data_IF_532525843280
#
_entry.id   IF_532525843280
#
_cell.length_a   1.000
_cell.length_b   1.000
_cell.length_c   1.000
_cell.angle_alpha   90.00
_cell.angle_beta   90.00
_cell.angle_gamma   90.00
#
_symmetry.space_group_name_H-M   'P 1'
#
loop_
_entity.id
_entity.type
_entity.pdbx_description
1 polymer ?
#
# COMPACT_ATOMS: atom_id res chain seq x y z
N UNK A 1 14.22 -18.70 -32.05
CA UNK A 1 13.81 -19.96 -31.90
C UNK A 1 15.03 -20.63 -31.48
N UNK A 2 16.11 -20.58 -32.55
CA UNK A 2 17.59 -21.30 -31.27
C UNK A 2 18.07 -20.56 -30.81
N UNK A 3 18.37 -19.38 -30.34
CA UNK A 3 18.80 -18.78 -29.44
C UNK A 3 17.82 -18.52 -27.81
N UNK A 4 16.75 -18.26 -28.28
CA UNK A 4 15.34 -18.97 -27.54
C UNK A 4 15.64 -20.23 -26.10
N UNK A 5 15.85 -21.26 -27.21
CA UNK A 5 16.62 -22.49 -26.75
C UNK A 5 17.82 -22.74 -26.11
N UNK A 6 18.72 -21.91 -26.42
CA UNK A 6 19.80 -21.56 -26.32
C UNK A 6 20.05 -21.25 -24.80
N UNK A 7 19.42 -19.98 -24.86
CA UNK A 7 19.07 -19.06 -23.56
C UNK A 7 18.49 -20.11 -22.49
N UNK A 8 17.01 -20.77 -22.99
CA UNK A 8 16.57 -21.65 -21.85
C UNK A 8 17.41 -22.69 -21.57
N UNK A 9 18.05 -23.33 -22.18
CA UNK A 9 19.20 -24.66 -21.76
C UNK A 9 20.14 -23.96 -20.84
N UNK A 10 20.64 -22.08 -20.97
CA UNK A 10 21.83 -21.51 -20.28
C UNK A 10 21.41 -21.19 -18.29
N UNK A 11 19.70 -20.95 -18.84
CA UNK A 11 19.02 -20.50 -17.50
C UNK A 11 19.00 -22.22 -16.49
N UNK A 12 18.88 -23.15 -17.39
CA UNK A 12 18.87 -24.11 -16.96
C UNK A 12 19.84 -25.02 -15.93
N UNK A 13 20.71 -24.69 -16.74
CA UNK A 13 22.11 -24.75 -16.06
C UNK A 13 22.54 -23.92 -15.17
N UNK A 14 21.87 -22.76 -15.15
CA UNK A 14 22.93 -22.15 -14.28
C UNK A 14 22.01 -22.69 -12.77
N UNK A 15 20.50 -22.74 -12.82
CA UNK A 15 19.38 -23.33 -11.75
C UNK A 15 20.37 -24.49 -10.99
N UNK A 16 21.18 -25.40 -11.65
CA UNK A 16 21.78 -26.91 -11.13
C UNK A 16 22.84 -25.70 -10.45
N UNK A 17 23.67 -24.98 -10.07
CA UNK A 17 24.41 -24.50 -9.40
C UNK A 17 23.88 -23.49 -7.71
N UNK A 18 23.30 -23.16 -8.66
CA UNK A 18 22.30 -21.66 -7.69
C UNK A 18 21.73 -22.20 -6.15
N UNK A 19 22.12 -21.99 -5.39
CA UNK A 19 21.57 -22.53 -4.14
C UNK A 19 20.57 -21.27 -3.62
N UNK A 20 19.04 -21.71 -4.04
CA UNK A 20 17.80 -21.06 -3.79
C UNK A 20 17.91 -20.44 -2.49
N UNK A 21 17.37 -19.16 -2.30
CA UNK A 21 16.96 -18.76 -0.79
C UNK A 21 18.40 -18.95 -0.11
N UNK A 22 19.16 -19.09 -0.20
CA UNK A 22 20.57 -18.69 1.00
C UNK A 22 20.43 -17.63 1.70
N UNK A 23 20.40 -16.35 1.22
CA UNK A 23 20.00 -15.46 1.90
C UNK A 23 19.37 -15.36 2.97
N UNK A 24 17.87 -15.97 3.02
CA UNK A 24 16.56 -15.62 3.84
C UNK A 24 17.00 -17.00 4.67
N UNK A 25 18.11 -18.31 4.26
CA UNK A 25 18.15 -19.20 5.25
C UNK A 25 19.24 -18.62 6.31
N UNK A 26 20.26 -18.12 5.45
CA UNK A 26 21.05 -17.46 6.50
C UNK A 26 20.31 -16.92 8.11
N UNK A 27 19.75 -15.88 7.55
CA UNK A 27 18.71 -15.08 8.56
C UNK A 27 18.06 -15.87 9.33
N UNK A 28 17.31 -16.79 9.08
CA UNK A 28 15.88 -17.64 9.65
C UNK A 28 16.88 -18.55 10.49
N UNK A 29 18.05 -19.54 10.04
CA UNK A 29 18.85 -20.06 11.08
C UNK A 29 19.40 -19.34 12.11
N UNK A 30 20.19 -17.84 11.92
CA UNK A 30 20.08 -17.19 12.61
C UNK A 30 19.05 -16.58 14.03
N UNK A 31 17.52 -16.96 13.28
CA UNK A 31 16.72 -16.29 14.39
C UNK A 31 15.96 -15.43 14.01
N UNK A 32 16.32 -14.88 12.25
CA UNK A 32 15.81 -13.26 12.18
C UNK A 32 14.36 -13.89 11.84
N UNK A 33 13.30 -12.95 11.62
CA UNK A 33 11.78 -13.22 10.84
C UNK A 33 11.34 -12.17 10.19
N UNK A 34 10.20 -11.83 9.68
CA UNK A 34 9.79 -10.91 8.72
C UNK A 34 10.73 -10.27 7.82
N UNK A 35 11.44 -10.91 7.14
CA UNK A 35 12.50 -10.17 6.01
C UNK A 35 11.08 -10.01 4.96
N UNK A 36 11.17 -8.74 4.53
CA UNK A 36 10.25 -8.25 3.11
C UNK A 36 10.71 -6.73 2.81
N UNK A 37 10.13 -6.52 1.97
CA UNK A 37 10.35 -4.96 1.17
C UNK A 37 9.09 -4.84 0.76
N UNK A 38 9.06 -3.27 0.86
CA UNK A 38 7.88 -2.59 -0.16
C UNK A 38 8.49 -1.65 -1.18
N UNK A 39 7.64 -0.84 -1.83
CA UNK A 39 8.10 0.02 -2.61
C UNK A 39 7.13 1.20 -3.29
N UNK A 40 7.41 2.48 -3.19
CA UNK A 40 5.99 3.10 -3.28
C UNK A 40 6.87 4.19 -4.51
N UNK A 41 6.33 5.27 -4.43
CA UNK A 41 6.22 6.52 -5.81
C UNK A 41 8.28 7.16 -5.53
N UNK A 42 8.31 7.21 -4.19
CA UNK A 42 9.73 8.32 -3.89
C UNK A 42 10.66 7.05 -3.10
N UNK A 43 10.29 5.88 -2.52
CA UNK A 43 11.30 5.10 -1.84
C UNK A 43 11.25 3.67 -2.03
N UNK A 44 12.45 2.58 -1.76
CA UNK A 44 11.94 1.47 -1.54
C UNK A 44 12.53 1.17 -0.35
N UNK A 45 11.80 0.21 1.06
CA UNK A 45 11.90 -0.17 2.13
C UNK A 45 12.21 -1.62 2.10
N UNK A 46 13.72 -1.48 3.13
CA UNK A 46 13.86 -3.58 3.01
C UNK A 46 14.13 -3.27 4.17
N UNK A 47 13.48 -4.28 4.89
CA UNK A 47 13.53 -4.58 6.42
C UNK A 47 13.51 -5.94 6.82
N UNK A 48 13.78 -6.63 8.06
CA UNK A 48 14.05 -7.48 8.74
C UNK A 48 13.92 -7.03 10.17
N UNK A 49 13.42 -8.45 11.61
CA UNK A 49 13.68 -8.12 12.38
C UNK A 49 14.51 -9.59 13.11
N UNK A 50 15.38 -8.99 13.59
CA UNK A 50 17.27 -10.06 13.94
C UNK A 50 17.02 -9.79 15.81
N UNK A 51 17.56 -11.18 16.22
CA UNK A 51 18.05 -10.39 17.73
C UNK A 51 18.61 -10.03 17.81
N UNK A 52 19.34 -9.18 19.05
CA UNK A 52 20.03 -8.10 19.16
C UNK A 52 21.72 -8.19 19.14
N UNK A 53 21.85 -9.74 19.75
CA UNK A 53 22.93 -10.13 19.38
C UNK A 53 23.45 -11.00 18.04
N UNK A 54 22.29 -10.46 16.85
CA UNK A 54 22.58 -10.71 15.52
C UNK A 54 22.63 -9.57 14.56
N UNK A 55 23.02 -8.40 15.32
CA UNK A 55 22.70 -7.19 14.60
C UNK A 55 24.04 -7.11 13.24
N UNK A 56 25.20 -7.24 14.03
CA UNK A 56 26.33 -7.69 13.56
C UNK A 56 26.33 -8.63 12.27
N UNK A 57 25.82 -10.05 12.12
CA UNK A 57 25.52 -10.30 11.20
C UNK A 57 24.46 -10.03 9.85
N UNK A 58 23.73 -8.92 10.75
CA UNK A 58 22.93 -8.24 9.72
C UNK A 58 23.67 -7.07 8.81
N UNK A 59 24.63 -6.53 9.65
CA UNK A 59 25.46 -5.53 9.00
C UNK A 59 26.17 -5.71 8.20
N UNK A 60 27.09 -7.26 8.13
CA UNK A 60 27.85 -8.09 7.12
C UNK A 60 26.54 -8.19 6.09
N UNK A 61 26.01 -9.11 6.03
CA UNK A 61 24.93 -9.34 5.21
C UNK A 61 24.88 -8.16 4.18
N UNK A 62 24.46 -7.13 4.94
CA UNK A 62 23.38 -5.81 3.70
C UNK A 62 24.54 -5.29 3.05
N UNK A 63 25.69 -5.29 3.66
CA UNK A 63 26.75 -4.03 3.42
C UNK A 63 27.41 -5.30 2.14
N UNK A 64 27.37 -6.76 2.31
CA UNK A 64 28.14 -7.46 1.51
C UNK A 64 26.90 -7.50 -0.03
N UNK A 65 25.58 -7.52 0.22
CA UNK A 65 24.64 -7.39 -1.24
C UNK A 65 24.40 -5.76 -1.20
N UNK A 66 25.13 -4.90 -0.84
CA UNK A 66 25.06 -3.51 -1.32
C UNK A 66 26.16 -3.46 -2.08
N UNK A 67 27.78 -3.93 -1.70
CA UNK A 67 29.06 -3.71 -2.37
C UNK A 67 29.37 -5.34 -3.52
N UNK A 68 28.71 -6.10 -3.36
CA UNK A 68 28.29 -6.79 -4.42
C UNK A 68 27.25 -7.57 -5.18
N UNK A 69 26.42 -6.76 -5.60
CA UNK A 69 25.49 -7.23 -6.08
C UNK A 69 25.96 -7.98 -7.04
N UNK A 70 24.58 -9.05 -7.06
CA UNK A 70 24.74 -10.28 -8.77
C UNK A 70 22.84 -10.66 -8.51
N UNK A 71 22.51 -10.09 -9.73
CA UNK A 71 21.11 -10.78 -10.33
C UNK A 71 21.31 -12.07 -11.01
N UNK A 72 21.45 -12.62 -10.33
CA UNK A 72 21.82 -14.31 -10.69
C UNK A 72 19.63 -14.80 -11.54
N UNK A 73 19.18 -14.43 -10.50
CA UNK A 73 18.14 -14.51 -11.28
C UNK A 73 16.95 -13.59 -12.07
N UNK A 74 17.60 -12.50 -12.55
CA UNK A 74 17.00 -11.47 -13.16
C UNK A 74 15.71 -11.70 -13.61
N UNK A 75 16.00 -12.58 -14.86
CA UNK A 75 14.90 -12.97 -15.83
C UNK A 75 13.36 -13.45 -15.29
N UNK A 76 13.91 -14.17 -14.57
CA UNK A 76 12.88 -14.85 -13.64
C UNK A 76 12.20 -14.12 -12.56
N UNK A 77 12.73 -13.36 -11.95
CA UNK A 77 12.06 -12.29 -11.09
C UNK A 77 11.31 -11.25 -11.98
N UNK A 78 11.96 -10.82 -13.20
CA UNK A 78 11.24 -10.16 -13.76
C UNK A 78 9.59 -10.71 -14.36
N UNK A 79 9.49 -12.01 -14.56
CA UNK A 79 8.20 -12.97 -14.59
C UNK A 79 7.71 -12.76 -13.46
N UNK A 80 7.98 -12.85 -12.09
CA UNK A 80 7.70 -12.91 -11.53
C UNK A 80 6.78 -11.55 -11.12
N UNK A 81 7.32 -10.05 -10.99
CA UNK A 81 6.72 -8.79 -10.99
C UNK A 81 6.02 -8.50 -12.25
N UNK A 82 5.98 -9.30 -13.23
CA UNK A 82 5.11 -9.31 -14.50
C UNK A 82 3.76 -9.91 -13.98
N UNK A 83 3.57 -11.06 -13.31
CA UNK A 83 2.82 -11.67 -12.57
C UNK A 83 1.97 -11.42 -11.27
N UNK A 84 2.63 -10.47 -10.78
CA UNK A 84 2.22 -9.92 -9.56
C UNK A 84 1.22 -8.84 -10.19
N UNK A 85 1.70 -7.81 -11.03
CA UNK A 85 1.44 -6.77 -11.84
C UNK A 85 -0.14 -7.55 -11.75
N UNK A 86 -0.02 -8.79 -12.94
CA UNK A 86 -1.67 -9.67 -13.27
C UNK A 86 -2.46 -9.68 -12.30
N UNK A 87 -1.61 -10.30 -11.12
CA UNK A 87 -2.60 -10.55 -10.01
C UNK A 87 -3.62 -9.63 -8.86
N UNK A 88 -2.73 -8.48 -9.12
CA UNK A 88 -2.76 -7.17 -8.13
C UNK A 88 -3.55 -5.75 -9.13
N UNK A 89 -3.64 -5.58 -10.17
CA UNK A 89 -4.32 -5.16 -11.53
C UNK A 89 -4.70 -5.40 -12.07
N UNK A 90 -4.40 -6.30 -13.15
CA UNK A 90 -5.55 -6.86 -13.72
C UNK A 90 -6.52 -7.75 -13.46
N UNK A 91 -5.99 -8.91 -12.00
CA UNK A 91 -7.37 -9.86 -11.94
C UNK A 91 -8.22 -9.00 -10.95
N UNK A 92 -8.40 -7.94 -10.35
CA UNK A 92 -9.18 -7.36 -9.37
C UNK A 92 -9.99 -6.13 -10.32
N UNK A 93 -11.60 -6.59 -10.09
CA UNK A 93 -12.73 -5.92 -10.69
C UNK A 93 -12.17 -4.34 -11.30
N UNK A 94 -11.45 -3.72 -10.49
CA UNK A 94 -11.25 -2.07 -10.06
C UNK A 94 -9.82 -1.58 -10.97
N UNK A 95 -8.57 -2.58 -10.52
CA UNK A 95 -7.66 -2.39 -10.43
C UNK A 95 -7.09 -1.61 -11.75
N UNK A 96 -7.06 -1.80 -13.07
CA UNK A 96 -7.45 -1.44 -14.43
C UNK A 96 -7.66 -0.06 -14.36
N UNK A 97 -8.82 0.28 -13.76
CA UNK A 97 -10.08 1.60 -13.77
C UNK A 97 -8.78 2.89 -12.82
N UNK A 98 -8.59 1.99 -11.41
CA UNK A 98 -7.76 2.75 -10.83
C UNK A 98 -6.61 3.01 -10.99
N UNK A 99 -5.85 2.47 -11.79
CA UNK A 99 -4.39 2.86 -12.52
C UNK A 99 -4.76 3.91 -13.60
N UNK A 100 -5.99 3.84 -14.13
CA UNK A 100 -6.11 4.57 -15.45
C UNK A 100 -6.57 5.76 -14.62
N UNK A 101 -7.05 5.98 -13.85
CA UNK A 101 -7.52 7.09 -12.96
C UNK A 101 -6.22 7.76 -12.13
N UNK A 102 -5.41 7.14 -11.65
CA UNK A 102 -4.36 7.94 -11.10
C UNK A 102 -3.35 8.28 -12.15
N UNK A 103 -3.21 7.81 -13.02
CA UNK A 103 -2.74 7.94 -13.98
C UNK A 103 -2.99 9.13 -14.62
N UNK A 104 -4.68 9.36 -14.66
CA UNK A 104 -5.43 10.72 -15.80
C UNK A 104 -5.12 11.61 -14.34
N UNK A 105 -5.20 11.34 -13.28
CA UNK A 105 -4.88 12.84 -12.33
C UNK A 105 -3.92 13.36 -11.88
N UNK A 106 -2.55 12.85 -11.69
CA UNK A 106 -1.46 13.27 -12.41
C UNK A 106 -1.01 13.47 -14.16
N UNK A 107 -0.90 14.54 -14.05
CA UNK A 107 -0.89 15.09 -15.84
C UNK A 107 0.84 15.16 -15.81
N UNK A 108 1.78 15.96 -15.07
CA UNK A 108 3.15 16.04 -15.93
C UNK A 108 3.74 15.56 -14.41
N UNK A 109 3.87 15.22 -13.43
CA UNK A 109 4.45 14.41 -12.58
C UNK A 109 4.44 12.89 -12.78
N UNK A 110 5.78 12.72 -12.63
CA UNK A 110 6.08 11.09 -12.34
C UNK A 110 5.53 10.12 -12.09
N UNK A 111 4.76 10.70 -11.22
CA UNK A 111 3.61 9.97 -10.00
C UNK A 111 2.55 9.39 -10.82
N UNK A 112 2.38 9.93 -12.36
CA UNK A 112 1.24 9.16 -13.47
C UNK A 112 1.64 7.56 -13.43
N UNK A 113 2.71 7.53 -12.89
CA UNK A 113 3.09 5.90 -13.55
C UNK A 113 3.04 5.19 -12.87
N UNK A 114 2.35 3.75 -12.54
CA UNK A 114 1.83 2.88 -11.59
C UNK A 114 3.83 2.17 -10.93
N UNK A 115 3.58 1.86 -9.45
CA UNK A 115 5.02 1.48 -8.90
C UNK A 115 5.03 0.16 -9.80
N UNK A 116 4.52 -0.29 -9.77
CA UNK A 116 4.66 -2.21 -10.32
C UNK A 116 5.21 -1.78 -11.88
N UNK A 117 5.10 -1.04 -12.70
CA UNK A 117 5.30 -0.35 -14.08
C UNK A 117 4.31 -0.70 -14.72
N UNK A 118 3.96 -0.38 -15.93
CA UNK A 118 3.40 -0.25 -17.24
C UNK A 118 3.80 -2.07 -17.42
N UNK A 119 2.41 -2.83 -18.20
CA UNK A 119 2.87 -4.11 -18.87
C UNK A 119 3.47 -4.17 -20.10
N UNK A 120 3.32 -3.16 -20.76
CA UNK A 120 4.53 -3.13 -21.67
C UNK A 120 5.93 -3.03 -21.56
N UNK A 121 6.34 -2.49 -20.78
CA UNK A 121 7.75 -1.84 -20.09
C UNK A 121 8.34 -3.15 -19.07
N UNK A 122 7.27 -3.88 -18.13
CA UNK A 122 7.81 -5.13 -17.72
C UNK A 122 9.13 -5.85 -18.37
N UNK A 123 7.95 -6.45 -19.13
CA UNK A 123 8.61 -7.54 -20.26
C UNK A 123 10.02 -7.28 -20.88
N UNK A 124 10.05 -5.80 -21.07
CA UNK A 124 11.23 -4.80 -22.08
C UNK A 124 12.32 -4.85 -21.13
N UNK A 125 12.00 -4.78 -19.85
CA UNK A 125 13.37 -4.38 -19.00
C UNK A 125 14.61 -5.52 -19.08
N UNK A 126 15.75 -4.66 -19.16
CA UNK A 126 17.11 -5.76 -19.37
C UNK A 126 17.76 -5.71 -18.61
N UNK A 127 18.66 -6.81 -18.02
CA UNK A 127 20.01 -6.64 -17.18
C UNK A 127 20.59 -5.42 -16.64
N UNK A 128 21.05 -4.63 -18.11
CA UNK A 128 21.77 -3.71 -18.26
C UNK A 128 21.15 -2.38 -17.86
N UNK A 129 20.05 -2.40 -17.78
CA UNK A 129 18.93 -1.36 -17.18
C UNK A 129 18.94 -1.69 -15.36
N UNK A 130 18.66 -2.71 -15.19
CA UNK A 130 18.41 -3.22 -13.82
C UNK A 130 20.19 -2.55 -13.06
N UNK A 131 20.98 -3.18 -13.92
CA UNK A 131 22.45 -2.58 -13.49
C UNK A 131 22.85 -0.78 -13.57
N UNK A 132 22.28 -0.70 -14.36
CA UNK A 132 22.14 0.65 -14.63
C UNK A 132 21.33 1.88 -13.39
N UNK A 133 20.21 1.20 -13.01
CA UNK A 133 19.50 1.72 -12.35
C UNK A 133 20.03 1.37 -10.95
N UNK A 134 20.79 0.02 -10.53
CA UNK A 134 21.00 0.31 -8.91
C UNK A 134 22.21 0.85 -9.06
N UNK A 135 23.41 0.81 -9.84
CA UNK A 135 24.73 1.84 -9.66
C UNK A 135 24.43 3.25 -9.63
N UNK A 136 23.13 3.60 -9.97
CA UNK A 136 22.52 5.19 -9.73
C UNK A 136 22.18 5.15 -8.46
N UNK A 137 21.13 4.44 -7.80
CA UNK A 137 19.93 4.51 -6.93
C UNK A 137 20.62 3.90 -5.65
N UNK A 138 21.42 2.31 -5.82
CA UNK A 138 21.64 1.98 -4.55
C UNK A 138 22.96 2.15 -4.40
N UNK A 139 23.53 3.49 -4.27
CA UNK A 139 24.49 4.06 -3.52
C UNK A 139 24.92 4.65 -2.03
N UNK A 140 25.59 4.97 -1.37
CA UNK A 140 25.47 4.71 -0.12
C UNK A 140 24.83 6.54 0.14
N UNK A 141 25.31 7.00 -0.80
CA UNK A 141 24.90 8.85 -1.15
C UNK A 141 23.22 8.94 -0.94
N UNK A 142 22.66 7.61 -1.03
CA UNK A 142 20.89 7.91 -1.32
C UNK A 142 20.59 6.53 -0.59
N UNK A 143 21.40 6.10 0.56
CA UNK A 143 21.01 4.69 1.29
C UNK A 143 21.04 5.30 2.75
N UNK A 144 19.94 4.91 3.27
CA UNK A 144 19.66 5.21 5.04
C UNK A 144 19.46 4.08 5.66
N UNK A 145 20.53 3.82 6.48
CA UNK A 145 20.15 2.51 7.65
C UNK A 145 19.49 3.01 8.52
N UNK A 146 18.53 2.23 8.63
CA UNK A 146 17.51 2.85 10.03
C UNK A 146 17.19 1.51 11.06
N UNK A 147 17.78 1.17 12.54
CA UNK A 147 17.98 0.33 13.48
C UNK A 147 17.06 0.88 14.60
N UNK A 148 15.92 -0.25 15.07
CA UNK A 148 15.29 0.07 16.06
C UNK A 148 14.77 -0.82 17.18
N UNK A 149 15.78 -0.98 17.96
CA UNK A 149 15.26 -2.36 19.31
C UNK A 149 16.44 -1.52 20.48
N UNK A 150 16.73 -2.36 21.04
CA UNK A 150 17.53 -2.70 22.39
C UNK A 150 19.21 -2.34 21.83
N UNK A 151 19.57 -1.45 21.30
CA UNK A 151 20.81 -1.18 21.10
C UNK A 151 21.49 -0.03 21.90
N UNK A 152 23.05 -0.47 21.69
CA UNK A 152 24.16 1.15 22.23
C UNK A 152 24.59 1.48 20.86
N UNK A 153 24.21 3.03 20.82
CA UNK A 153 24.09 3.71 19.49
C UNK A 153 25.82 3.81 19.20
N UNK A 154 26.57 3.78 20.54
CA UNK A 154 27.99 4.51 19.60
C UNK A 154 28.85 3.17 19.28
N UNK A 155 27.84 1.80 19.85
CA UNK A 155 28.57 0.50 19.64
C UNK A 155 28.02 0.22 18.52
N UNK A 156 26.81 0.37 17.67
CA UNK A 156 25.99 0.23 16.50
C UNK A 156 26.69 1.12 15.64
N UNK A 157 27.20 2.42 15.78
CA UNK A 157 27.57 3.31 14.45
C UNK A 157 29.00 2.98 14.68
N UNK A 158 29.88 2.60 15.26
CA UNK A 158 31.19 1.57 14.81
C UNK A 158 31.62 0.21 14.36
N UNK A 159 30.18 -0.46 14.39
CA UNK A 159 29.76 -1.54 13.59
C UNK A 159 29.79 -1.15 12.07
N UNK A 160 28.65 -0.30 12.10
CA UNK A 160 27.99 0.02 10.58
C UNK A 160 28.99 0.41 9.91
N UNK A 161 29.67 1.42 10.53
CA UNK A 161 31.10 2.12 9.82
C UNK A 161 31.95 1.52 9.54
N UNK A 162 32.56 -0.35 10.29
CA UNK A 162 33.10 -1.23 9.51
C UNK A 162 32.82 -1.77 8.43
N UNK A 163 31.18 -2.02 8.40
CA UNK A 163 30.94 -2.81 7.72
C UNK A 163 30.53 -2.01 6.38
N UNK A 164 29.53 -0.65 6.54
CA UNK A 164 29.26 -0.24 5.14
C UNK A 164 29.97 1.12 4.62
N UNK A 165 31.13 1.63 5.95
CA UNK A 165 31.90 2.51 5.52
C UNK A 165 33.21 1.84 4.28
N UNK A 166 33.19 0.85 4.02
CA UNK A 166 34.16 0.50 2.93
C UNK A 166 33.28 0.37 1.49
N UNK A 167 31.72 0.74 1.28
CA UNK A 167 30.81 0.92 -0.10
C UNK A 167 31.79 2.35 0.01
N UNK A 168 31.89 2.00 -1.73
CA UNK A 168 32.67 3.25 -2.15
C UNK A 168 31.44 4.24 -2.20
N UNK A 169 31.99 5.57 -2.81
CA UNK A 169 30.50 6.37 -3.19
C UNK A 169 29.87 6.27 -4.76
N UNK A 170 28.62 6.12 -4.86
CA UNK A 170 28.55 6.10 -6.15
C UNK A 170 29.11 7.29 -7.20
N UNK A 171 29.59 7.20 -8.39
CA UNK A 171 30.08 7.81 -9.70
C UNK A 171 28.97 8.88 -10.16
N UNK A 172 27.80 8.25 -10.12
CA UNK A 172 26.50 8.90 -10.76
C UNK A 172 25.71 9.21 -9.85
N UNK A 173 25.25 10.65 -9.85
CA UNK A 173 24.26 11.56 -8.49
C UNK A 173 22.98 11.02 -9.27
N UNK A 174 21.81 10.74 -8.12
CA UNK A 174 20.82 10.57 -8.12
C UNK A 174 20.18 11.89 -8.94
N UNK A 175 19.66 11.39 -10.29
CA UNK A 175 18.78 12.39 -11.08
C UNK A 175 17.54 13.19 -10.37
N UNK A 176 17.63 14.64 -9.81
CA UNK A 176 16.84 15.52 -9.57
C UNK A 176 15.55 15.32 -10.53
N UNK A 177 13.98 15.22 -9.33
CA UNK A 177 13.09 15.27 -10.20
C UNK A 177 12.70 16.90 -10.87
N UNK A 178 12.59 17.13 -12.14
CA UNK A 178 12.47 18.44 -12.43
C UNK A 178 11.10 18.92 -12.83
N UNK A 179 10.34 17.90 -13.58
CA UNK A 179 8.77 18.21 -13.86
C UNK A 179 8.41 17.90 -12.26
N UNK A 180 7.68 18.90 -12.05
CA UNK A 180 6.60 19.14 -11.01
C UNK A 180 5.25 18.69 -11.87
N UNK A 181 3.82 18.74 -10.33
CA UNK A 181 2.72 18.61 -11.36
C UNK A 181 2.18 19.99 -11.49
N UNK A 182 1.84 20.52 -12.89
CA UNK A 182 0.95 21.35 -13.05
C UNK A 182 -0.23 21.75 -12.36
N UNK A 183 -0.77 22.99 -11.77
CA UNK A 183 -1.89 23.53 -11.71
C UNK A 183 -3.31 22.85 -12.53
N UNK A 184 -3.87 22.19 -12.01
CA UNK A 184 -5.44 21.89 -12.48
C UNK A 184 -5.98 22.60 -12.84
N UNK A 185 -6.50 22.57 -14.19
CA UNK A 185 -7.51 23.59 -14.60
C UNK A 185 -9.01 23.31 -14.79
N UNK A 186 -9.41 22.22 -14.46
CA UNK A 186 -10.49 21.66 -15.11
C UNK A 186 -11.00 20.25 -14.46
N UNK A 187 -11.81 19.89 -13.76
CA UNK A 187 -12.46 18.89 -13.19
C UNK A 187 -12.03 17.76 -14.25
N UNK A 188 -11.66 16.43 -14.01
CA UNK A 188 -11.51 15.39 -14.46
C UNK A 188 -12.49 14.51 -14.44
N UNK A 189 -12.55 13.32 -15.39
CA UNK A 189 -13.83 12.18 -14.75
C UNK A 189 -14.02 11.35 -15.40
N UNK A 190 -14.01 10.56 -15.19
CA UNK A 190 -13.93 9.06 -15.35
C UNK A 190 -14.98 7.82 -15.03
N UNK A 191 -15.48 7.54 -15.99
CA UNK A 191 -16.72 6.49 -16.03
C UNK A 191 -16.28 5.45 -16.16
N UNK A 192 -16.64 4.10 -15.62
CA UNK A 192 -16.24 3.04 -15.88
C UNK A 192 -17.19 1.73 -15.12
N UNK A 193 -17.80 1.01 -15.94
CA UNK A 193 -18.24 -0.30 -15.60
C UNK A 193 -17.81 -1.49 -15.48
N UNK A 194 -17.51 -1.83 -13.88
CA UNK A 194 -16.93 -2.85 -13.48
C UNK A 194 -17.24 -3.58 -12.88
N UNK A 195 -17.39 -5.51 -12.69
CA UNK A 195 -17.73 -6.24 -11.68
C UNK A 195 -17.16 -6.36 -10.16
N UNK A 196 -17.74 -4.75 -9.78
CA UNK A 196 -17.59 -4.30 -8.43
C UNK A 196 -19.16 -3.70 -8.06
N UNK A 197 -19.00 -3.39 -6.31
CA UNK A 197 -20.26 -2.01 -6.50
C UNK A 197 -19.76 -1.38 -6.52
N UNK A 198 -21.42 -0.16 -6.63
CA UNK A 198 -20.98 1.18 -7.44
C UNK A 198 -21.07 1.93 -6.59
N UNK A 199 -19.47 2.31 -6.96
CA UNK A 199 -18.62 3.56 -5.69
C UNK A 199 -18.26 4.72 -6.50
N UNK A 200 -18.19 5.71 -5.68
CA UNK A 200 -17.21 6.67 -6.08
C UNK A 200 -16.03 7.29 -5.46
N UNK A 201 -15.16 7.81 -6.22
CA UNK A 201 -13.70 8.09 -6.09
C UNK A 201 -13.50 9.34 -6.40
N UNK A 202 -13.32 9.94 -5.57
CA UNK A 202 -12.69 12.07 -5.96
C UNK A 202 -11.17 12.07 -5.37
N UNK A 203 -10.63 12.50 -5.74
CA UNK A 203 -9.43 12.70 -5.81
C UNK A 203 -8.52 14.18 -5.86
N UNK A 204 -8.54 15.54 -4.96
CA UNK A 204 -7.61 16.71 -4.96
C UNK A 204 -6.20 16.80 -4.88
N UNK A 205 -5.63 17.76 -5.60
CA UNK A 205 -4.02 17.85 -5.74
C UNK A 205 -4.22 18.65 -4.08
N UNK A 206 -3.31 18.43 -3.00
CA UNK A 206 -2.49 18.84 -2.35
C UNK A 206 -1.25 19.03 -2.34
N UNK A 207 -0.97 19.28 -0.89
CA UNK A 207 0.42 19.66 -0.43
C UNK A 207 1.65 17.73 -0.15
N UNK A 208 2.68 18.67 -0.87
CA UNK A 208 4.07 17.20 -0.54
C UNK A 208 4.23 17.18 1.05
N UNK A 209 4.90 16.40 1.58
CA UNK A 209 5.04 16.33 2.80
C UNK A 209 6.19 17.09 3.69
N UNK A 210 5.73 17.24 4.55
CA UNK A 210 6.56 18.57 5.31
C UNK A 210 5.89 19.84 5.48
N UNK A 211 4.68 20.12 4.38
CA UNK A 211 3.85 21.36 4.26
C UNK A 211 2.92 21.54 5.52
N UNK A 212 3.39 23.10 5.67
CA UNK A 212 2.34 23.47 6.49
C UNK A 212 0.94 23.00 6.81
N UNK A 213 0.32 22.94 5.26
CA UNK A 213 -0.81 22.51 4.93
C UNK A 213 -1.37 21.08 5.41
N UNK A 214 -0.12 20.52 5.25
CA UNK A 214 -0.63 18.91 5.24
C UNK A 214 -0.94 18.30 6.26
N UNK A 215 -0.89 18.99 7.94
CA UNK A 215 -1.48 18.68 9.30
C UNK A 215 -2.58 19.40 9.09
N UNK A 216 -3.16 20.51 8.84
CA UNK A 216 -4.49 20.21 8.81
C UNK A 216 -5.65 19.69 7.84
N UNK A 217 -4.81 19.15 6.95
CA UNK A 217 -5.40 18.09 5.70
C UNK A 217 -5.64 16.82 6.49
N UNK A 218 -4.93 16.27 7.38
CA UNK A 218 -5.05 15.43 7.87
C UNK A 218 -5.77 14.95 8.88
N UNK A 219 -5.95 16.48 10.35
CA UNK A 219 -7.29 16.53 10.60
C UNK A 219 -8.32 16.64 10.15
N UNK A 220 -8.51 16.97 8.91
CA UNK A 220 -9.79 16.91 8.10
C UNK A 220 -10.07 15.81 7.32
N UNK A 221 -8.99 15.09 7.17
CA UNK A 221 -9.26 13.76 6.77
C UNK A 221 -9.83 12.57 7.82
N UNK A 222 -9.14 12.90 9.31
CA UNK A 222 -10.04 12.73 10.28
C UNK A 222 -11.56 12.89 10.94
N UNK A 223 -11.34 13.88 10.77
CA UNK A 223 -13.06 14.72 10.99
C UNK A 223 -14.45 14.26 9.71
N UNK A 224 -13.42 13.34 8.47
CA UNK A 224 -14.75 13.36 7.79
C UNK A 224 -14.56 11.73 7.81
N UNK A 225 -13.62 11.05 8.04
CA UNK A 225 -13.58 9.54 7.64
C UNK A 225 -13.63 8.40 8.60
N UNK A 226 -13.96 8.79 9.84
CA UNK A 226 -13.91 7.85 11.40
C UNK A 226 -15.28 6.92 11.06
N UNK A 227 -15.71 6.20 11.76
CA UNK A 227 -16.83 5.66 11.80
C UNK A 227 -18.13 6.69 12.98
N UNK A 228 -17.38 7.83 13.31
CA UNK A 228 -18.27 8.74 14.14
C UNK A 228 -17.27 10.12 13.28
N UNK A 229 -17.33 10.06 12.17
CA UNK A 229 -16.96 11.24 10.99
C UNK A 229 -17.64 11.37 10.45
N UNK A 230 -17.83 12.89 10.08
CA UNK A 230 -18.82 13.52 9.27
C UNK A 230 -19.57 12.63 8.03
N UNK A 231 -18.54 11.90 6.71
CA UNK A 231 -18.98 11.43 6.33
C UNK A 231 -19.83 9.64 6.45
N UNK A 232 -19.30 8.98 7.39
CA UNK A 232 -19.91 8.23 8.19
C UNK A 232 -21.31 8.47 8.46
N UNK A 233 -21.51 9.16 9.49
CA UNK A 233 -23.13 10.06 10.21
C UNK A 233 -23.46 10.49 9.43
N UNK A 234 -23.09 11.25 8.14
CA UNK A 234 -23.95 11.93 7.00
C UNK A 234 -24.24 11.03 6.09
N UNK A 235 -23.59 9.97 5.37
CA UNK A 235 -23.78 9.11 3.99
C UNK A 235 -24.49 7.60 4.44
N UNK A 236 -23.78 7.39 6.10
CA UNK A 236 -24.32 5.64 6.17
C UNK A 236 -25.22 5.46 7.17
N UNK A 237 -25.58 6.85 8.35
CA UNK A 237 -26.48 6.68 9.12
C UNK A 237 -27.54 7.73 8.45
N UNK A 238 -27.38 8.92 8.17
CA UNK A 238 -28.37 9.95 7.74
C UNK A 238 -28.41 9.46 6.68
N UNK A 239 -28.46 9.76 5.58
CA UNK A 239 -29.11 10.04 4.11
C UNK A 239 -29.56 8.58 3.87
N UNK A 240 -28.30 7.71 4.34
CA UNK A 240 -28.51 6.16 3.60
C UNK A 240 -28.06 5.60 2.62
N UNK A 241 -27.03 6.84 2.20
CA UNK A 241 -27.08 6.87 0.53
C UNK A 241 -25.70 6.10 0.10
N UNK A 242 -24.76 5.26 1.02
CA UNK A 242 -23.72 4.65 1.46
C UNK A 242 -23.60 3.32 2.35
N UNK A 243 -22.79 2.23 2.10
CA UNK A 243 -22.56 1.22 2.84
C UNK A 243 -21.39 1.90 3.61
N UNK A 244 -20.44 2.36 2.80
CA UNK A 244 -19.06 2.74 3.54
C UNK A 244 -18.46 3.92 2.76
N UNK A 245 -18.10 4.87 3.94
CA UNK A 245 -17.46 5.73 3.33
C UNK A 245 -15.80 6.06 3.76
N UNK A 246 -14.68 6.39 2.86
CA UNK A 246 -13.51 7.45 3.94
C UNK A 246 -12.95 8.32 3.08
N UNK A 247 -11.95 8.76 3.96
CA UNK A 247 -11.29 10.22 3.61
C UNK A 247 -9.78 10.12 3.78
N UNK A 248 -8.88 10.41 3.26
CA UNK A 248 -7.36 10.34 3.38
C UNK A 248 -6.89 11.64 2.75
N UNK A 249 -5.68 11.71 3.64
CA UNK A 249 -4.68 12.46 3.34
C UNK A 249 -3.45 12.03 3.00
N UNK A 250 -2.66 12.11 1.65
CA UNK A 250 -1.53 11.56 1.48
C UNK A 250 -0.54 12.73 1.25
N UNK A 251 0.59 12.54 1.72
CA UNK A 251 1.37 13.50 1.22
C UNK A 251 2.46 13.16 0.85
N UNK A 252 2.83 13.03 -0.32
CA UNK A 252 4.32 12.44 -0.97
C UNK A 252 5.01 12.96 -0.57
N UNK A 253 6.63 12.80 -1.26
CA UNK A 253 7.92 13.69 -1.59
C UNK A 253 7.60 15.11 -2.37
N UNK A 254 7.04 15.16 -3.29
CA UNK A 254 6.97 16.34 -4.28
C UNK A 254 5.41 16.47 -4.47
N UNK A 255 4.39 16.23 -3.91
CA UNK A 255 2.97 16.43 -4.05
C UNK A 255 2.37 15.66 -3.36
N UNK A 256 1.13 16.19 -2.88
CA UNK A 256 0.03 15.01 -2.34
C UNK A 256 -1.26 15.16 -2.79
N UNK A 257 -2.17 14.65 -2.59
CA UNK A 257 -3.39 14.09 -2.91
C UNK A 257 -4.35 14.10 -1.50
N UNK A 258 -6.04 14.50 -1.79
CA UNK A 258 -6.61 13.97 -0.68
C UNK A 258 -7.37 13.38 -1.26
N UNK A 259 -7.46 12.49 -0.97
CA UNK A 259 -8.81 10.96 -1.44
C UNK A 259 -10.11 11.03 -0.27
N UNK A 260 -11.24 11.30 -1.43
CA UNK A 260 -12.51 11.09 -0.41
C UNK A 260 -13.42 10.06 -1.41
N UNK A 261 -14.41 9.03 -0.46
CA UNK A 261 -15.04 8.14 -1.75
C UNK A 261 -16.23 7.40 -1.19
N UNK A 262 -16.80 6.57 -1.07
CA UNK A 262 -18.05 5.84 -0.58
C UNK A 262 -18.27 4.61 -1.60
N UNK A 263 -19.26 3.28 -1.41
CA UNK A 263 -19.89 2.86 -2.19
C UNK A 263 -21.04 3.28 -1.52
N UNK A 264 -21.90 2.74 -2.64
CA UNK A 264 -23.46 3.52 -3.00
C UNK A 264 -23.82 2.06 -2.43
N UNK A 265 -25.24 2.19 -1.45
CA UNK A 265 -26.42 1.30 -0.89
C UNK A 265 -26.76 0.83 -2.24
N UNK A 266 -27.61 0.08 -1.89
CA UNK A 266 -28.36 -0.95 -2.91
C UNK A 266 -29.25 0.25 -2.52
N UNK A 267 -29.84 0.56 -4.64
CA UNK A 267 -30.80 1.47 -4.90
C UNK A 267 -30.77 2.36 -5.08
N UNK A 268 -29.72 2.89 -4.49
CA UNK A 268 -28.51 4.34 -4.71
C UNK A 268 -27.01 4.08 -6.05
N UNK A 269 -27.27 5.83 -6.75
CA UNK A 269 -26.04 5.81 -7.47
C UNK A 269 -24.86 6.69 -6.86
N UNK A 270 -24.02 6.32 -7.84
CA UNK A 270 -22.55 6.85 -7.23
C UNK A 270 -22.48 8.67 -6.98
N UNK A 271 -23.14 8.71 -8.11
CA UNK A 271 -23.17 9.64 -7.93
C UNK A 271 -24.31 10.59 -6.71
N UNK A 272 -25.03 10.11 -6.06
CA UNK A 272 -25.79 10.48 -4.86
C UNK A 272 -24.55 10.24 -3.78
N UNK A 273 -23.83 9.69 -3.73
CA UNK A 273 -22.60 9.64 -2.74
C UNK A 273 -22.01 10.61 -3.30
N UNK A 274 -21.54 10.79 -4.17
CA UNK A 274 -20.59 12.05 -4.73
C UNK A 274 -21.16 13.36 -4.21
N UNK A 275 -22.34 13.56 -4.43
CA UNK A 275 -22.95 14.63 -4.05
C UNK A 275 -23.00 14.64 -2.63
N UNK A 276 -23.22 13.55 -1.67
CA UNK A 276 -23.16 13.79 -0.34
C UNK A 276 -22.11 13.89 0.47
N UNK A 277 -20.73 13.70 -0.39
CA UNK A 277 -19.65 14.15 0.39
C UNK A 277 -19.15 15.35 -0.28
N UNK A 278 -19.69 16.28 -1.15
CA UNK A 278 -19.50 17.54 -1.51
C UNK A 278 -20.15 18.43 -0.25
N UNK A 279 -21.85 17.91 0.25
CA UNK A 279 -22.62 18.53 0.84
C UNK A 279 -21.89 18.89 2.27
N UNK A 280 -20.95 17.59 2.78
CA UNK A 280 -20.14 17.68 3.74
C UNK A 280 -19.09 17.99 3.89
N UNK A 281 -18.26 18.37 2.70
CA UNK A 281 -16.96 18.88 2.83
C UNK A 281 -17.65 20.59 2.83
N UNK A 282 -19.19 20.92 2.28
CA UNK A 282 -19.29 22.55 2.02
C UNK A 282 -19.50 23.16 3.63
N UNK A 283 -20.48 22.13 4.19
CA UNK A 283 -20.49 22.16 5.51
C UNK A 283 -19.00 23.09 6.50
N UNK A 284 -17.87 22.05 6.34
CA UNK A 284 -16.17 22.38 6.55
C UNK A 284 -15.77 23.59 6.20
N UNK A 285 -16.28 23.97 4.58
CA UNK A 285 -16.01 25.46 3.92
C UNK A 285 -16.72 26.52 4.96
N UNK A 286 -18.02 26.69 5.27
CA UNK A 286 -18.85 27.61 5.66
C UNK A 286 -18.96 27.68 7.13
N UNK A 287 -19.28 26.63 7.45
CA UNK A 287 -19.02 26.75 9.45
C UNK A 287 -17.96 26.30 9.93
N UNK A 288 -18.06 26.72 10.82
CA UNK A 288 -16.86 26.44 11.86
C UNK A 288 -16.76 24.92 12.59
N UNK A 289 -15.69 24.44 12.59
CA UNK A 289 -15.69 23.00 13.54
C UNK A 289 -15.92 23.23 14.77
N UNK A 290 -16.84 22.91 15.84
CA UNK A 290 -16.95 22.66 17.05
C UNK A 290 -15.48 22.48 17.80
N UNK A 291 -15.19 22.97 18.74
CA UNK A 291 -13.72 22.80 19.20
C UNK A 291 -13.84 21.76 20.05
N UNK A 292 -14.80 21.06 20.21
CA UNK A 292 -14.87 19.62 21.00
C UNK A 292 -14.21 18.07 19.59
N UNK A 293 -15.08 18.44 18.70
CA UNK A 293 -14.94 18.09 17.76
C UNK A 293 -13.11 17.89 16.87
N UNK A 294 -12.78 19.20 17.12
CA UNK A 294 -11.63 19.16 16.81
C UNK A 294 -10.13 18.38 17.78
N UNK A 295 -10.91 18.59 18.75
CA UNK A 295 -10.20 18.45 20.23
C UNK A 295 -10.15 16.51 20.37
N UNK A 296 -11.08 16.30 20.12
CA UNK A 296 -11.44 14.92 19.80
C UNK A 296 -10.62 13.97 18.95
N UNK A 297 -10.55 14.98 17.86
CA UNK A 297 -9.64 14.49 16.48
C UNK A 297 -8.25 14.38 16.82
N UNK A 298 -7.63 15.61 17.30
CA UNK A 298 -6.70 16.15 17.96
C UNK A 298 -5.81 14.63 18.84
N UNK A 299 -6.99 14.71 20.15
CA UNK A 299 -6.32 13.42 21.03
C UNK A 299 -6.39 11.94 20.50
N UNK A 300 -7.28 11.75 19.45
CA UNK A 300 -7.62 10.17 18.36
C UNK A 300 -5.70 9.74 17.98
N UNK A 301 -5.48 11.16 17.58
CA UNK A 301 -4.13 11.15 16.74
C UNK A 301 -2.93 10.86 17.68
N UNK A 302 -2.92 12.02 18.50
CA UNK A 302 -1.89 11.78 19.86
C UNK A 302 -1.77 10.30 20.28
N UNK A 303 -3.06 9.71 20.92
CA UNK A 303 -3.31 8.12 20.73
C UNK A 303 -3.01 7.30 20.24
N UNK A 304 -3.27 7.81 19.14
CA UNK A 304 -2.66 7.18 17.62
C UNK A 304 -0.82 6.82 17.72
N UNK A 305 -0.67 7.73 17.64
CA UNK A 305 1.13 8.17 18.11
C UNK A 305 1.66 7.27 19.04
N UNK A 306 1.15 7.49 20.53
CA UNK A 306 1.60 6.96 21.61
C UNK A 306 1.61 5.30 21.10
N UNK A 307 0.38 4.82 20.98
CA UNK A 307 0.59 3.33 20.19
C UNK A 307 1.83 3.17 19.34
N UNK A 308 2.03 3.93 18.37
CA UNK A 308 3.05 3.62 17.57
C UNK A 308 4.23 3.21 18.02
N UNK A 309 4.66 4.00 19.06
CA UNK A 309 5.72 4.14 19.94
C UNK A 309 6.32 2.65 21.00
N UNK A 310 4.84 1.51 20.86
CA UNK A 310 4.74 0.78 21.41
C UNK A 310 5.81 -0.40 21.39
N UNK A 311 5.99 -0.65 20.24
CA UNK A 311 6.99 -1.69 19.25
C UNK A 311 7.54 -1.21 18.08
N UNK A 312 8.67 -1.94 18.15
CA UNK A 312 10.12 -1.58 17.08
C UNK A 312 9.22 -1.77 15.83
N UNK A 313 8.58 -2.62 15.66
CA UNK A 313 8.34 -2.50 14.02
C UNK A 313 7.29 -1.24 13.24
N UNK A 314 6.73 -0.73 14.34
CA UNK A 314 5.72 0.35 14.04
C UNK A 314 6.92 1.60 13.53
N UNK A 315 7.84 1.55 14.80
CA UNK A 315 8.30 2.99 14.63
C UNK A 315 9.68 2.59 13.67
N UNK A 316 9.82 1.57 13.44
CA UNK A 316 11.08 1.20 12.02
C UNK A 316 10.30 1.81 11.06
N UNK A 317 8.67 1.71 10.23
CA UNK A 317 7.96 1.52 9.79
C UNK A 317 7.98 3.40 9.38
N UNK A 318 7.24 4.09 10.14
CA UNK A 318 7.59 5.36 10.40
C UNK A 318 8.48 6.05 9.78
N UNK A 319 9.61 5.60 10.64
CA UNK A 319 11.08 6.34 10.20
C UNK A 319 11.37 6.35 8.96
N UNK A 320 11.17 4.67 8.10
CA UNK A 320 11.85 4.61 6.96
C UNK A 320 10.57 5.46 5.78
N UNK A 321 9.42 5.59 6.23
CA UNK A 321 8.37 6.37 5.44
C UNK A 321 8.61 7.51 5.45
N UNK A 322 9.14 8.46 6.98
CA UNK A 322 9.22 9.37 6.53
C UNK A 322 10.62 10.01 6.05
N UNK A 323 11.80 9.12 6.25
CA UNK A 323 12.75 9.84 5.39
C UNK A 323 12.84 9.92 4.43
N UNK A 324 12.15 8.41 3.78
CA UNK A 324 12.13 8.01 2.41
C UNK A 324 11.47 9.88 1.56
N UNK A 325 10.20 10.42 2.31
CA UNK A 325 9.53 11.43 2.05
C UNK A 325 10.14 12.62 2.06
N UNK A 326 11.39 12.70 2.97
CA UNK A 326 11.44 13.70 3.17
C UNK A 326 12.87 14.29 4.53
N UNK A 327 12.12 13.91 5.53
CA UNK A 327 12.54 13.96 6.93
C UNK A 327 11.78 13.27 7.97
N UNK A 328 12.82 12.02 8.59
CA UNK A 328 12.46 11.28 9.85
C UNK A 328 11.86 11.79 10.62
N UNK A 329 12.59 13.12 11.12
CA UNK A 329 12.55 14.43 12.39
C UNK A 329 10.79 14.34 12.41
N UNK A 330 9.70 13.85 11.24
CA UNK A 330 8.25 14.01 11.45
C UNK A 330 8.21 13.28 12.22
N UNK A 331 8.75 12.06 12.57
CA UNK A 331 8.30 11.01 14.11
C UNK A 331 7.86 11.95 14.93
N UNK A 332 8.89 12.42 15.71
CA UNK A 332 8.77 13.75 16.76
C UNK A 332 8.21 15.07 16.54
N UNK A 333 7.99 15.52 15.39
CA UNK A 333 7.13 17.01 15.28
C UNK A 333 5.93 16.83 14.95
N UNK A 334 5.18 15.84 14.17
CA UNK A 334 4.28 15.70 13.74
C UNK A 334 2.84 15.84 14.91
N UNK A 335 3.28 15.43 15.77
CA UNK A 335 1.77 15.10 17.14
C UNK A 335 1.81 17.09 17.61
N UNK A 336 3.02 17.21 17.71
CA UNK A 336 2.89 18.57 18.04
C UNK A 336 2.68 19.89 16.70
N UNK A 337 2.88 19.97 15.63
CA UNK A 337 2.11 20.30 14.40
C UNK A 337 0.67 20.21 14.68
N UNK A 338 0.23 18.96 14.49
CA UNK A 338 -1.02 18.30 14.37
C UNK A 338 -1.81 18.98 15.54
N UNK A 339 -0.88 19.06 17.13
CA UNK A 339 -2.41 19.92 18.19
C UNK A 339 -2.17 21.15 18.15
N UNK A 340 -1.29 21.78 17.16
CA UNK A 340 -0.92 23.59 17.19
C UNK A 340 -2.51 23.80 15.67
N UNK A 341 -2.80 22.36 15.18
CA UNK A 341 -4.31 22.94 14.46
C UNK A 341 -5.24 23.92 14.90
N UNK A 342 -5.91 24.88 13.90
CA UNK A 342 -7.18 25.47 14.43
C UNK A 342 -7.90 25.13 13.98
N UNK A 343 -9.16 25.97 14.08
CA UNK A 343 -10.58 25.90 13.33
C UNK A 343 -10.71 26.87 12.09
N UNK A 344 -10.15 27.86 12.11
CA UNK A 344 -9.40 28.24 11.12
C UNK A 344 -8.88 27.98 10.00
N UNK A 345 -7.75 27.00 10.16
CA UNK A 345 -6.72 26.35 9.06
C UNK A 345 -7.44 25.23 8.97
N UNK A 346 -8.77 24.44 9.55
CA UNK A 346 -9.59 23.55 8.72
C UNK A 346 -10.09 23.83 8.07
N UNK A 347 -10.57 25.10 8.19
CA UNK A 347 -11.90 25.76 7.34
C UNK A 347 -10.92 26.71 5.94
N UNK A 348 -10.02 26.91 6.21
CA UNK A 348 -8.88 27.32 5.05
C UNK A 348 -8.35 26.70 3.99
N UNK A 349 -8.02 25.19 5.08
CA UNK A 349 -7.06 23.96 3.66
C UNK A 349 -8.73 23.31 2.74
N UNK A 350 -9.90 23.68 3.74
CA UNK A 350 -10.79 22.75 3.07
C UNK A 350 -11.47 23.85 1.81
N UNK A 351 -11.30 25.04 1.75
CA UNK A 351 -11.51 26.36 0.98
C UNK A 351 -10.24 26.02 -0.27
N UNK A 352 -9.76 26.33 0.25
CA UNK A 352 -8.44 25.74 -0.83
C UNK A 352 -7.90 24.57 -1.38
N UNK A 353 -8.37 24.06 -1.05
CA UNK A 353 -8.01 22.53 -2.31
C UNK A 353 -9.12 21.68 -2.61
N UNK A 354 -10.47 21.92 -1.68
CA UNK A 354 -12.03 20.83 -2.25
C UNK A 354 -12.46 21.90 -3.30
N UNK A 355 -11.79 22.35 -4.63
CA UNK A 355 -12.76 23.41 -5.69
C UNK A 355 -13.09 22.21 -6.78
N UNK A 356 -13.56 22.46 -7.58
CA UNK A 356 -14.41 21.72 -8.52
C UNK A 356 -12.80 21.45 -9.71
N UNK A 357 -12.85 22.48 -9.82
CA UNK A 357 -11.18 22.58 -10.89
C UNK A 357 -10.27 21.67 -10.19
N UNK A 358 -10.08 21.79 -9.09
CA UNK A 358 -8.70 20.89 -8.68
C UNK A 358 -8.94 19.24 -8.56
N UNK A 359 -10.46 19.40 -8.69
CA UNK A 359 -10.53 17.62 -8.57
C UNK A 359 -10.52 16.63 -9.85
N UNK A 360 -10.26 15.09 -9.70
CA UNK A 360 -10.50 14.35 -10.15
C UNK A 360 -11.66 13.11 -9.88
N UNK A 361 -12.31 13.02 -10.70
CA UNK A 361 -13.78 12.07 -10.14
C UNK A 361 -13.91 10.92 -10.59
N UNK A 362 -14.05 9.82 -10.18
CA UNK A 362 -14.23 8.19 -10.50
C UNK A 362 -15.32 7.57 -10.47
N UNK A 363 -16.36 7.43 -11.26
CA UNK A 363 -17.57 6.65 -10.85
C UNK A 363 -17.53 5.26 -11.69
N UNK A 364 -17.82 4.75 -10.72
CA UNK A 364 -17.53 3.06 -10.53
C UNK A 364 -19.21 2.51 -10.90
N UNK A 365 -20.00 2.17 -11.84
CA UNK A 365 -21.44 0.94 -11.99
C UNK A 365 -21.00 0.09 -11.78
N UNK A 366 -22.16 -1.05 -11.64
CA UNK A 366 -21.75 -2.17 -11.71
C UNK A 366 -21.94 -2.77 -13.29
N UNK A 367 -20.94 -3.35 -13.95
CA UNK A 367 -21.40 -3.78 -15.56
C UNK A 367 -23.09 -4.98 -15.40
N UNK A 368 -23.35 -4.85 -16.37
CA UNK A 368 -24.95 -5.85 -16.58
C UNK A 368 -24.44 -7.17 -16.17
N UNK A 369 -25.01 -7.84 -16.06
CA UNK A 369 -24.97 -9.28 -15.77
C UNK A 369 -23.82 -10.01 -14.81
N UNK A 370 -23.12 -8.95 -14.11
CA UNK A 370 -22.54 -8.70 -12.92
C UNK A 370 -23.51 -9.39 -11.77
N UNK A 371 -23.01 -10.59 -11.56
CA UNK A 371 -23.91 -10.57 -9.69
C UNK A 371 -23.78 -10.27 -8.92
N UNK A 372 -24.65 -9.58 -7.64
CA UNK A 372 -24.41 -8.87 -6.61
C UNK A 372 -22.94 -9.68 -5.87
N UNK A 373 -22.41 -9.01 -4.95
CA UNK A 373 -20.82 -8.98 -4.59
C UNK A 373 -21.69 -10.45 -3.74
N UNK A 374 -20.14 -11.07 -3.38
CA UNK A 374 -20.58 -12.23 -2.60
C UNK A 374 -20.84 -11.44 -1.18
N UNK A 375 -22.39 -12.17 -0.51
CA UNK A 375 -22.62 -11.57 0.67
C UNK A 375 -21.74 -11.40 1.97
N UNK A 376 -20.71 -12.59 1.62
CA UNK A 376 -20.00 -13.23 2.97
C UNK A 376 -18.62 -11.91 2.88
N UNK A 377 -18.55 -11.12 2.02
CA UNK A 377 -17.33 -10.31 1.70
C UNK A 377 -18.59 -8.92 3.05
N UNK A 378 -19.58 -8.74 2.98
CA UNK A 378 -19.65 -7.36 3.64
C UNK A 378 -19.34 -7.62 5.25
N UNK A 379 -19.28 -6.34 5.36
CA UNK A 379 -18.46 -5.96 6.63
C UNK A 379 -16.91 -6.26 6.42
N UNK A 380 -16.32 -6.55 5.44
CA UNK A 380 -14.66 -6.65 5.50
C UNK A 380 -14.62 -5.28 4.67
N UNK A 381 -12.85 -4.90 5.12
CA UNK A 381 -12.37 -3.75 4.89
C UNK A 381 -12.04 -4.19 3.26
N UNK A 382 -11.27 -3.40 2.36
CA UNK A 382 -10.74 -3.73 1.54
C UNK A 382 -10.09 -4.61 1.03
N UNK A 383 -8.63 -4.33 2.07
CA UNK A 383 -7.43 -5.48 1.97
C UNK A 383 -7.89 -7.14 2.52
N UNK A 384 -9.22 -6.99 3.35
CA UNK A 384 -10.06 -7.76 3.90
C UNK A 384 -10.35 -9.15 2.59
N UNK A 385 -10.93 -7.98 1.92
CA UNK A 385 -11.79 -8.75 0.80
C UNK A 385 -10.96 -8.92 -0.31
N UNK A 386 -9.81 -7.91 -0.51
CA UNK A 386 -8.71 -8.39 -1.64
C UNK A 386 -8.15 -10.24 -1.17
N UNK A 387 -7.72 -9.98 0.02
CA UNK A 387 -7.65 -11.07 0.61
C UNK A 387 -8.22 -12.16 0.29
N UNK A 388 -10.04 -12.51 0.66
CA UNK A 388 -10.51 -13.07 0.72
C UNK A 388 -10.78 -13.80 -0.88
N UNK A 389 -10.73 -12.64 -1.86
CA UNK A 389 -10.87 -12.70 -3.34
C UNK A 389 -10.00 -13.63 -4.27
N UNK A 390 -8.38 -13.32 -3.74
CA UNK A 390 -7.54 -13.87 -4.50
C UNK A 390 -7.40 -15.43 -3.55
N UNK A 391 -7.67 -15.66 -2.33
CA UNK A 391 -7.91 -17.09 -1.52
C UNK A 391 -9.00 -18.12 -2.96
N UNK A 392 -9.98 -17.33 -2.67
CA UNK A 392 -11.41 -17.65 -3.19
C UNK A 392 -11.06 -18.05 -4.78
N UNK A 393 -10.19 -17.74 -5.42
CA UNK A 393 -9.74 -18.03 -6.58
C UNK A 393 -8.42 -19.13 -6.94
N UNK A 394 -7.95 -18.96 -5.87
CA UNK A 394 -6.89 -19.95 -5.28
C UNK A 394 -7.72 -21.49 -5.11
N UNK A 395 -8.59 -21.18 -4.62
CA UNK A 395 -9.60 -22.11 -4.08
C UNK A 395 -10.22 -23.20 -5.45
N UNK A 396 -10.39 -22.14 -6.77
CA UNK A 396 -11.18 -23.14 -7.51
C UNK A 396 -10.44 -23.82 -8.64
N UNK A 397 -8.50 -23.53 -8.14
CA UNK A 397 -7.89 -24.37 -8.74
C UNK A 397 -7.74 -25.59 -8.28
N UNK A 398 -8.24 -25.75 -6.95
CA UNK A 398 -7.70 -26.90 -6.15
C UNK A 398 -8.75 -27.80 -6.74
N UNK A 399 -8.47 -28.99 -6.70
CA UNK A 399 -9.42 -29.96 -7.00
C UNK A 399 -9.19 -31.60 -6.38
N UNK A 400 -8.49 -31.14 -4.80
CA UNK A 400 -8.16 -32.46 -4.18
C UNK A 400 -8.75 -32.01 -2.49
N UNK A 401 -9.86 -32.45 -2.14
CA UNK A 401 -10.38 -32.38 -1.27
C UNK A 401 -9.49 -32.40 0.02
N UNK A 402 -8.34 -33.46 -0.11
CA UNK A 402 -7.33 -33.69 0.95
C UNK A 402 -6.64 -32.59 1.15
N UNK A 403 -6.16 -32.28 0.09
CA UNK A 403 -5.28 -30.64 0.44
C UNK A 403 -6.34 -29.58 0.62
N UNK A 404 -7.53 -29.11 0.54
CA UNK A 404 -8.73 -28.31 0.73
C UNK A 404 -8.77 -28.54 2.47
N UNK A 405 -8.45 -29.91 2.94
CA UNK A 405 -8.60 -30.44 4.48
C UNK A 405 -7.68 -29.63 5.30
N UNK A 406 -6.40 -29.80 4.69
CA UNK A 406 -4.86 -29.64 5.39
C UNK A 406 -4.90 -28.16 5.42
N UNK A 407 -5.01 -27.49 4.21
CA UNK A 407 -5.27 -25.88 4.33
C UNK A 407 -6.14 -25.20 5.18
N UNK A 408 -7.05 -25.91 5.54
CA UNK A 408 -8.14 -25.74 6.73
C UNK A 408 -7.84 -26.22 8.03
N UNK A 409 -6.92 -26.62 8.06
CA UNK A 409 -6.34 -27.24 9.48
C UNK A 409 -5.27 -26.32 10.04
N UNK A 410 -4.27 -26.15 9.06
CA UNK A 410 -3.14 -25.08 8.78
C UNK A 410 -4.03 -24.10 9.30
N UNK A 411 -5.22 -23.60 8.58
CA UNK A 411 -5.81 -22.29 9.03
C UNK A 411 -6.20 -21.50 10.13
N UNK A 412 -6.49 -23.31 11.05
CA UNK A 412 -7.36 -23.00 12.39
C UNK A 412 -6.35 -23.16 13.27
N UNK A 413 -4.74 -23.84 13.53
CA UNK A 413 -3.99 -23.83 13.81
C UNK A 413 -2.82 -22.36 14.11
N UNK A 414 -3.24 -21.59 13.07
CA UNK A 414 -2.26 -20.44 13.06
C UNK A 414 -3.90 -19.19 13.50
N UNK A 415 -4.64 -19.59 13.70
CA UNK A 415 -5.91 -18.38 13.76
C UNK A 415 -5.72 -18.31 15.51
N UNK A 416 -5.69 -18.72 16.31
CA UNK A 416 -5.16 -18.44 17.57
C UNK A 416 -4.35 -17.26 17.83
N UNK A 417 -2.98 -17.38 16.92
CA UNK A 417 -2.07 -15.78 17.27
C UNK A 417 -3.09 -14.40 16.33
N UNK A 418 -3.92 -15.17 15.44
CA UNK A 418 -4.08 -13.87 14.20
C UNK A 418 -4.53 -12.65 15.48
N UNK A 419 -3.99 -11.44 14.57
CA UNK A 419 -4.17 -10.23 15.09
C UNK A 419 -6.26 -9.94 14.92
N UNK A 420 -7.06 -9.29 16.12
CA UNK A 420 -8.41 -9.83 16.40
C UNK A 420 -9.09 -8.93 15.07
N UNK A 421 -8.26 -8.02 13.86
CA UNK A 421 -9.13 -7.47 13.11
C UNK A 421 -8.63 -8.45 11.97
N UNK A 422 -8.36 -9.57 11.66
CA UNK A 422 -8.35 -10.24 10.41
C UNK A 422 -9.14 -11.78 11.15
N UNK A 423 -9.76 -11.82 11.96
CA UNK A 423 -10.90 -12.83 12.34
C UNK A 423 -12.02 -12.93 11.54
N UNK A 424 -12.33 -11.44 10.81
CA UNK A 424 -13.88 -11.78 9.64
C UNK A 424 -13.09 -12.12 8.49
N UNK A 425 -12.39 -11.93 8.29
CA UNK A 425 -11.37 -12.42 6.74
C UNK A 425 -11.44 -13.96 7.20
N UNK A 426 -10.49 -14.32 8.21
CA UNK A 426 -10.57 -15.55 8.01
C UNK A 426 -11.63 -16.33 8.13
N UNK A 427 -12.57 -16.02 8.82
CA UNK A 427 -14.18 -16.95 9.03
C UNK A 427 -14.62 -17.21 7.45
N UNK A 428 -14.79 -15.90 6.70
CA UNK A 428 -15.78 -16.31 5.23
C UNK A 428 -14.57 -16.94 4.67
N UNK A 429 -12.89 -16.97 4.92
CA UNK A 429 -12.18 -17.57 3.83
C UNK A 429 -12.37 -19.47 4.36
N UNK A 430 -12.79 -19.97 5.63
CA UNK A 430 -12.89 -21.24 6.40
C UNK A 430 -14.43 -21.62 5.44
N UNK A 431 -14.76 -20.59 5.72
CA UNK A 431 -16.44 -20.98 4.68
C UNK A 431 -16.06 -21.29 3.68
N UNK A 432 -15.14 -20.41 2.94
CA UNK A 432 -15.24 -20.95 1.81
C UNK A 432 -14.43 -22.25 1.24
N UNK A 433 -13.78 -22.24 2.05
CA UNK A 433 -12.82 -23.78 1.91
C UNK A 433 -13.50 -24.81 2.25
N UNK A 434 -14.78 -25.08 3.28
CA UNK A 434 -15.46 -25.82 3.72
C UNK A 434 -16.55 -26.00 2.50
N UNK A 435 -17.06 -24.73 2.01
CA UNK A 435 -17.69 -25.14 0.56
C UNK A 435 -17.07 -25.94 -0.49
N UNK A 436 -16.12 -25.56 -1.07
CA UNK A 436 -15.65 -25.77 -2.21
C UNK A 436 -15.17 -27.43 -1.50
N UNK A 437 -14.74 -27.86 -0.35
CA UNK A 437 -15.01 -29.60 -0.03
C UNK A 437 -15.95 -29.96 -0.35
N UNK A 438 -16.93 -29.36 -0.07
CA UNK A 438 -18.92 -30.05 -0.02
C UNK A 438 -18.68 -30.07 -1.34
N UNK A 439 -18.73 -29.23 -2.14
CA UNK A 439 -18.71 -29.25 -4.02
C UNK A 439 -17.95 -30.19 -4.13
N UNK A 440 -16.69 -30.77 -4.48
CA UNK A 440 -15.82 -31.56 -4.61
C UNK A 440 -16.74 -33.01 -4.42
N UNK A 441 -16.92 -33.35 -2.99
CA UNK A 441 -17.36 -33.93 -2.65
C UNK A 441 -18.70 -34.90 -3.21
N UNK A 442 -19.39 -33.86 -3.54
CA UNK A 442 -20.84 -34.09 -4.53
C UNK A 442 -20.45 -33.87 -5.40
N UNK A 443 -19.57 -33.83 -6.22
CA UNK A 443 -19.26 -34.05 -7.99
C UNK A 443 -18.24 -35.41 -7.96
N UNK A 444 -18.00 -36.09 -6.56
CA UNK A 444 -17.45 -37.12 -6.62
C UNK A 444 -18.83 -38.41 -6.60
N UNK A 445 -19.37 -38.05 -5.29
CA UNK A 445 -20.68 -38.83 -4.95
C UNK A 445 -22.00 -39.34 -6.11
N UNK A 446 -21.94 -38.40 -7.64
CA UNK A 446 -22.51 -38.12 -8.68
C UNK A 446 -21.70 -39.18 -9.75
N UNK A 447 -20.79 -39.47 -9.59
CA UNK A 447 -19.76 -40.20 -10.61
C UNK A 447 -19.90 -41.99 -10.33
N UNK A 448 -20.27 -42.40 -9.22
CA UNK A 448 -20.24 -43.71 -8.34
C UNK A 448 -21.39 -44.52 -8.19
#
# INVERSE_FOLDING_TARGET
>A
RELEKKFDELIAKQREVLVKNEFDRIYTTAGGSGMNAFTSEDMTGYFITVPSNKAELWMWMESERLLHPVFREFYAERDVVFEERRLRTEATPLGKYEETFESMFWESHPYNWPVVGWPSDIPAITKAQADAYYSTYYSPQNITLILVGDLDPEKVTRIAQTYFGRIPRGKNPVPDVVTLEVPQQAEKRLNAEAEANPQVDILWHTVPFGHADSYPLQVLAQLLSTRTGRLYKGLVLGSQVATDTFGRQESRKWAGLFNAGGEAKEGHRPEEVEQAIYTEIDKLKKDEVPAEELQKVKNNFAAAEYRRLTSNFPVLLQLIQNDGRGDWREVNEAGAKVQAVTVADVKRVANKYFTKENRAVAIYTRKAGAGPEDPDLAGLNDRQKQMVRQLSQSLQTVDDPEKLRQMLGQMESGAAGAPPEMKPAMDVIRKKIQARIDELEKAKGKKG
#
